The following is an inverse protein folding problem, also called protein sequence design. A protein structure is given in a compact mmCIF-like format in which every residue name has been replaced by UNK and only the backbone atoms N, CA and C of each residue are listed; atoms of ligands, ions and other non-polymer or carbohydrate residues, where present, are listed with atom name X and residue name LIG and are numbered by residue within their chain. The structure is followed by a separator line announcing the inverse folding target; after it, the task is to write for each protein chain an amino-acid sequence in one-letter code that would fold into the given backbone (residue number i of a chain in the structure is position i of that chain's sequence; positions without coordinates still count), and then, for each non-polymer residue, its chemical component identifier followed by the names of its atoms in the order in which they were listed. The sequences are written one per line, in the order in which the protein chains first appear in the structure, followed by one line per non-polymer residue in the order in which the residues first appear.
data_IF_461072984081
#
_entry.id   IF_461072984081
#
_cell.length_a   1.000
_cell.length_b   1.000
_cell.length_c   1.000
_cell.angle_alpha   90.00
_cell.angle_beta   90.00
_cell.angle_gamma   90.00
#
_symmetry.space_group_name_H-M   'P 1'
#
loop_
_entity.id
_entity.type
_entity.pdbx_description
1 polymer ?
#
# COMPACT_ATOMS: atom_id res chain seq x y z
N UNK A 1 27.43 -4.91 19.76
CA UNK A 1 26.03 -4.84 20.34
C UNK A 1 25.41 -4.01 18.90
N UNK A 2 24.92 -4.82 18.09
CA UNK A 2 23.76 -3.80 17.09
C UNK A 2 22.66 -3.21 17.72
N UNK A 3 22.57 -1.82 18.02
CA UNK A 3 20.92 -1.32 19.14
C UNK A 3 20.22 -1.26 17.87
N UNK A 4 19.49 -3.03 17.87
CA UNK A 4 18.63 -2.82 16.96
C UNK A 4 17.73 -1.75 17.14
N UNK A 5 17.51 -0.69 16.16
CA UNK A 5 16.13 0.25 16.27
C UNK A 5 15.07 -0.58 15.91
N UNK A 6 13.84 -0.26 16.76
CA UNK A 6 12.89 -0.57 16.66
C UNK A 6 12.13 -0.03 15.29
N UNK A 7 12.44 0.55 14.61
CA UNK A 7 12.04 0.68 13.24
C UNK A 7 12.54 -0.07 12.28
N UNK A 8 13.74 -0.50 12.65
CA UNK A 8 14.68 -1.24 11.75
C UNK A 8 14.06 -2.82 11.90
N UNK A 9 13.47 -2.95 13.00
CA UNK A 9 13.12 -4.25 13.54
C UNK A 9 11.56 -4.22 12.66
N UNK A 10 10.78 -3.30 13.16
CA UNK A 10 9.35 -3.43 12.57
C UNK A 10 9.33 -3.24 11.07
N UNK A 11 10.98 -2.65 9.99
CA UNK A 11 10.66 -2.75 8.48
C UNK A 11 11.11 -4.20 8.04
N UNK A 12 11.95 -5.26 8.99
CA UNK A 12 12.46 -6.22 8.87
C UNK A 12 11.08 -7.07 8.95
N UNK A 13 10.19 -6.93 9.94
CA UNK A 13 9.46 -8.14 10.81
C UNK A 13 8.16 -8.12 9.47
N UNK A 14 7.65 -6.74 8.75
CA UNK A 14 6.74 -6.13 8.26
C UNK A 14 7.51 -7.26 6.40
N UNK A 15 8.35 -6.75 6.43
CA UNK A 15 9.08 -7.93 5.27
C UNK A 15 8.40 -9.26 5.36
N UNK A 16 8.85 -9.59 6.58
CA UNK A 16 8.82 -11.44 6.85
C UNK A 16 7.42 -11.80 6.95
N UNK A 17 6.35 -10.97 7.57
CA UNK A 17 4.73 -10.73 7.32
C UNK A 17 4.66 -10.72 5.82
N UNK A 18 4.63 -9.73 5.19
CA UNK A 18 4.57 -9.66 3.65
C UNK A 18 4.99 -10.51 3.29
N UNK A 19 5.98 -11.70 2.56
CA UNK A 19 6.51 -12.93 2.38
C UNK A 19 5.81 -14.37 2.81
N UNK A 20 5.34 -14.00 4.33
CA UNK A 20 3.99 -15.25 4.58
C UNK A 20 3.39 -15.40 3.81
N UNK A 21 2.57 -14.11 4.09
CA UNK A 21 1.14 -13.86 3.11
C UNK A 21 1.23 -14.32 1.30
N UNK A 22 2.21 -14.41 0.86
CA UNK A 22 2.95 -13.81 -0.17
C UNK A 22 2.61 -15.61 -0.90
N UNK A 23 3.33 -16.48 0.48
CA UNK A 23 4.31 -17.63 0.28
C UNK A 23 2.74 -18.46 0.81
N UNK A 24 1.56 -18.43 1.63
CA UNK A 24 0.52 -18.85 2.02
C UNK A 24 -0.55 -18.87 0.92
N UNK A 25 -0.33 -17.73 -0.04
CA UNK A 25 -1.70 -17.75 -1.06
C UNK A 25 -1.27 -18.39 -2.46
N UNK A 26 0.68 -18.39 -2.37
CA UNK A 26 1.07 -19.15 -3.27
C UNK A 26 0.78 -20.88 -3.36
N UNK A 27 1.18 -21.08 -1.87
CA UNK A 27 0.82 -22.91 -1.68
C UNK A 27 -0.59 -23.39 -1.63
N UNK A 28 -1.77 -22.24 -1.41
CA UNK A 28 -3.33 -22.74 -1.71
C UNK A 28 -3.77 -22.40 -3.01
N UNK A 29 -3.14 -21.23 -3.87
CA UNK A 29 -3.55 -21.44 -4.71
C UNK A 29 -3.09 -21.56 -6.31
N UNK A 30 -2.67 -22.84 -6.73
CA UNK A 30 -1.42 -23.61 -7.29
C UNK A 30 -2.24 -22.65 -9.02
N UNK A 31 -1.43 -23.03 -9.76
CA UNK A 31 -2.01 -23.22 -11.51
C UNK A 31 -3.55 -23.65 -11.87
N UNK A 32 -3.60 -24.89 -11.20
CA UNK A 32 -5.17 -25.51 -11.48
C UNK A 32 -6.05 -24.95 -10.97
N UNK A 33 -6.11 -23.94 -10.17
CA UNK A 33 -7.21 -23.42 -9.20
C UNK A 33 -7.92 -22.70 -10.45
N UNK A 34 -9.22 -22.76 -10.52
CA UNK A 34 -9.88 -21.97 -11.49
C UNK A 34 -9.75 -20.68 -11.25
N UNK A 35 -9.97 -20.37 -12.27
CA UNK A 35 -9.76 -18.35 -12.55
C UNK A 35 -11.31 -17.72 -13.41
N UNK A 36 -10.86 -16.15 -12.41
CA UNK A 36 -12.01 -15.23 -12.79
C UNK A 36 -11.03 -13.94 -13.31
N UNK A 37 -11.66 -13.55 -14.65
CA UNK A 37 -11.27 -11.67 -14.53
C UNK A 37 -11.36 -10.86 -13.79
N UNK A 38 -10.20 -10.45 -13.35
CA UNK A 38 -9.92 -9.35 -12.37
C UNK A 38 -11.18 -8.49 -12.27
N UNK A 39 -11.95 -7.69 -13.06
CA UNK A 39 -12.81 -7.26 -13.55
C UNK A 39 -14.39 -7.41 -13.00
N UNK A 40 -14.41 -9.14 -12.87
CA UNK A 40 -15.68 -9.68 -12.33
C UNK A 40 -15.63 -8.95 -10.92
N UNK A 41 -14.63 -8.98 -10.27
CA UNK A 41 -14.52 -8.93 -8.39
C UNK A 41 -13.93 -7.76 -7.98
N UNK A 42 -13.48 -6.93 -8.68
CA UNK A 42 -12.77 -5.59 -8.87
C UNK A 42 -13.44 -4.09 -9.71
N UNK A 43 -13.50 -2.99 -9.48
CA UNK A 43 -13.86 -2.11 -10.28
C UNK A 43 -12.69 -0.90 -10.11
N UNK A 44 -12.41 -0.22 -11.58
CA UNK A 44 -11.41 0.92 -10.61
C UNK A 44 -11.85 2.04 -11.21
N UNK A 45 -11.81 2.99 -10.32
CA UNK A 45 -12.14 4.22 -9.47
C UNK A 45 -11.13 5.11 -10.53
N UNK A 46 -11.63 6.01 -10.86
CA UNK A 46 -11.42 7.12 -11.29
C UNK A 46 -11.90 8.66 -10.97
N UNK A 47 -12.26 8.39 -9.86
CA UNK A 47 -13.33 9.46 -8.76
C UNK A 47 -11.71 10.72 -8.93
N UNK A 48 -12.30 11.64 -9.69
CA UNK A 48 -11.41 13.01 -9.19
C UNK A 48 -11.67 13.53 -8.35
N UNK A 49 -10.58 14.32 -7.24
CA UNK A 49 -10.50 15.46 -6.85
C UNK A 49 -9.43 16.28 -6.99
N UNK A 50 -9.48 18.23 -6.89
CA UNK A 50 -8.99 19.07 -6.80
C UNK A 50 -8.09 19.72 -5.36
N UNK A 51 -7.47 19.03 -4.53
CA UNK A 51 -7.26 19.67 -3.12
C UNK A 51 -6.88 21.04 -2.70
N UNK A 52 -6.66 21.37 -4.17
CA UNK A 52 -6.54 23.05 -4.35
C UNK A 52 -8.06 24.07 -3.85
N UNK A 53 -8.72 23.26 -4.22
CA UNK A 53 -10.17 23.79 -4.03
C UNK A 53 -10.36 23.67 -2.80
N UNK A 54 -9.82 23.10 -1.85
CA UNK A 54 -9.68 22.85 -0.35
C UNK A 54 -9.03 23.52 0.60
N UNK A 55 -9.07 24.99 0.64
CA UNK A 55 -7.83 25.64 1.31
C UNK A 55 -7.44 25.18 2.55
N UNK A 56 -6.29 24.66 3.22
CA UNK A 56 -6.39 24.71 4.85
C UNK A 56 -6.42 23.35 5.08
N UNK A 57 -6.82 23.00 4.37
CA UNK A 57 -7.13 20.91 4.96
C UNK A 57 -5.80 20.86 4.75
N UNK A 58 -5.68 19.61 5.23
CA UNK A 58 -4.71 18.42 5.48
C UNK A 58 -4.77 17.55 4.94
N UNK A 59 -4.13 17.04 4.15
CA UNK A 59 -4.42 15.54 3.14
C UNK A 59 -3.59 14.25 3.31
N UNK A 60 -4.06 13.51 3.58
CA UNK A 60 -3.32 12.09 3.60
C UNK A 60 -2.77 11.31 1.87
N UNK A 61 -1.91 12.12 0.89
CA UNK A 61 -1.39 12.00 -0.27
C UNK A 61 -0.67 10.55 -0.17
N UNK A 62 -1.26 9.68 -1.20
CA UNK A 62 -0.62 8.41 -1.33
C UNK A 62 0.03 8.75 -2.82
N UNK A 63 1.52 8.97 -2.77
CA UNK A 63 2.93 8.79 -3.87
C UNK A 63 3.51 8.32 -4.76
N UNK A 64 3.97 8.75 -5.51
CA UNK A 64 4.81 7.45 -6.31
C UNK A 64 6.12 7.41 -5.38
N UNK A 65 6.66 8.96 -5.07
CA UNK A 65 7.88 9.34 -4.35
C UNK A 65 7.65 8.65 -2.50
N UNK A 66 6.73 8.84 -2.35
CA UNK A 66 6.17 8.54 -0.93
C UNK A 66 6.18 7.15 -0.80
N UNK A 67 5.61 6.31 -1.85
CA UNK A 67 5.89 4.83 -1.54
C UNK A 67 7.31 4.09 -1.99
N UNK A 68 7.99 5.01 -3.04
CA UNK A 68 9.97 4.91 -3.04
C UNK A 68 10.34 4.96 -1.71
N UNK A 69 9.86 5.96 -0.80
CA UNK A 69 11.17 6.55 0.12
C UNK A 69 10.72 5.92 1.16
N UNK A 70 9.55 5.57 1.60
CA UNK A 70 9.02 4.52 2.64
C UNK A 70 7.50 3.87 3.09
N UNK A 71 7.19 3.46 2.10
CA UNK A 71 5.64 2.72 1.66
C UNK A 71 4.79 3.72 2.92
N UNK A 72 4.68 5.25 3.18
CA UNK A 72 3.96 5.67 4.02
C UNK A 72 3.57 6.98 3.13
N UNK A 73 2.09 7.28 3.36
CA UNK A 73 1.79 8.68 2.81
C UNK A 73 2.30 10.08 3.09
N UNK A 74 1.99 10.96 2.73
CA UNK A 74 2.86 11.91 3.60
C UNK A 74 1.50 13.29 3.48
N UNK A 75 1.49 13.24 4.97
CA UNK A 75 0.27 14.63 5.18
C UNK A 75 1.19 16.14 5.18
N UNK A 76 0.51 16.77 4.20
CA UNK A 76 0.67 17.92 3.08
C UNK A 76 -0.86 18.94 3.27
N UNK A 77 -0.39 20.54 3.21
CA UNK A 77 -1.40 21.55 3.30
C UNK A 77 -1.70 20.81 1.62
N UNK A 78 -2.91 20.90 1.32
CA UNK A 78 -4.00 21.13 0.37
C UNK A 78 -3.26 22.14 -0.79
N UNK A 79 -2.62 23.27 -0.44
CA UNK A 79 -2.16 24.06 -1.24
C UNK A 79 -1.10 23.69 -1.96
N UNK A 80 -0.04 22.69 -0.84
CA UNK A 80 0.99 21.89 -1.65
C UNK A 80 0.58 20.88 -2.83
N UNK A 81 -0.60 20.60 -2.78
CA UNK A 81 -0.78 19.27 -4.16
C UNK A 81 -1.31 20.12 -5.20
N UNK A 82 -0.40 20.38 -6.02
CA UNK A 82 -0.52 21.17 -7.23
C UNK A 82 -1.45 20.57 -8.74
N UNK A 83 -1.66 19.53 -8.11
CA UNK A 83 -2.39 18.07 -9.49
C UNK A 83 -3.56 17.63 -9.12
N UNK A 84 -4.71 17.36 -9.76
CA UNK A 84 -5.53 16.34 -9.27
C UNK A 84 -5.05 15.02 -9.32
N UNK A 85 -5.80 14.57 -8.14
CA UNK A 85 -5.83 13.12 -7.49
C UNK A 85 -6.75 12.33 -7.73
N UNK A 86 -6.80 10.94 -7.24
CA UNK A 86 -7.65 10.61 -7.18
C UNK A 86 -7.98 9.93 -5.74
N UNK A 87 -9.77 10.31 -5.35
CA UNK A 87 -10.35 9.90 -4.32
C UNK A 87 -10.10 8.56 -3.85
N UNK A 88 -9.82 8.35 -2.55
CA UNK A 88 -9.43 6.85 -2.31
C UNK A 88 -9.76 6.75 -0.49
N UNK A 89 -10.58 5.57 -0.53
CA UNK A 89 -10.85 4.82 0.96
C UNK A 89 -10.01 3.64 1.62
N UNK A 90 -10.22 3.68 2.67
CA UNK A 90 -9.31 2.35 3.38
C UNK A 90 -9.54 0.86 1.96
N UNK A 91 -10.64 0.67 1.65
CA UNK A 91 -11.27 -0.58 1.03
C UNK A 91 -10.58 -0.73 -0.74
N UNK A 92 -9.60 0.69 -1.19
CA UNK A 92 -8.82 0.44 -2.11
C UNK A 92 -7.57 -0.50 -1.92
N UNK A 93 -7.28 -0.84 -3.04
CA UNK A 93 -5.94 -1.62 -3.65
C UNK A 93 -5.26 -0.63 -4.26
N UNK A 94 -4.19 0.23 -4.31
CA UNK A 94 -3.22 0.84 -5.39
C UNK A 94 -2.60 -0.26 -5.62
N UNK A 95 -2.46 0.02 -7.05
CA UNK A 95 -1.01 -0.41 -8.00
C UNK A 95 -0.44 0.74 -9.03
N UNK A 96 0.89 0.95 -8.94
CA UNK A 96 1.62 2.01 -10.13
C UNK A 96 0.98 1.65 -11.66
N UNK A 97 0.48 2.51 -11.98
CA UNK A 97 0.53 2.04 -14.11
C UNK A 97 2.23 2.01 -14.46
N UNK A 98 3.37 3.10 -13.93
CA UNK A 98 4.64 3.44 -14.74
C UNK A 98 4.80 2.29 -14.02
N UNK A 99 6.15 2.49 -15.29
CA UNK A 99 7.16 1.18 -14.64
C UNK A 99 6.77 0.29 -14.15
N UNK A 100 5.88 -0.74 -14.47
CA UNK A 100 5.24 -1.95 -13.65
C UNK A 100 6.43 -3.11 -13.39
N UNK A 101 7.44 -2.80 -13.79
CA UNK A 101 8.42 -3.85 -13.83
C UNK A 101 9.25 -3.74 -12.04
N UNK A 102 9.03 -2.00 -11.89
CA UNK A 102 9.23 -1.91 -10.06
C UNK A 102 7.92 -1.78 -9.76
N UNK A 103 7.34 -3.62 -8.75
CA UNK A 103 6.37 -3.57 -8.39
C UNK A 103 5.98 -1.97 -7.24
N UNK A 104 4.87 -1.75 -7.23
CA UNK A 104 4.35 -0.26 -6.58
C UNK A 104 3.28 -0.75 -6.11
N UNK A 105 2.81 -1.92 -5.44
CA UNK A 105 1.30 -2.14 -4.37
C UNK A 105 1.13 -1.28 -3.22
N UNK A 106 0.42 -0.98 -2.89
CA UNK A 106 -0.05 -0.20 -1.30
C UNK A 106 -2.01 -0.74 -1.51
N UNK A 107 -1.71 -0.77 0.31
CA UNK A 107 -2.74 -1.33 0.12
C UNK A 107 -3.41 -0.01 1.61
N UNK A 108 -3.78 1.21 1.25
CA UNK A 108 -4.01 2.45 1.77
C UNK A 108 -4.48 1.98 3.30
N UNK A 109 -4.12 3.31 3.90
CA UNK A 109 -5.03 2.52 5.51
C UNK A 109 -5.97 4.00 5.96
N UNK A 110 -6.09 4.96 5.33
CA UNK A 110 -6.63 6.12 4.89
C UNK A 110 -7.24 6.66 6.18
N UNK A 111 -6.19 7.31 7.60
CA UNK A 111 -6.69 7.37 8.53
C UNK A 111 -7.16 8.51 9.04
N UNK A 112 -6.90 9.60 7.55
CA UNK A 112 -7.36 11.12 7.55
C UNK A 112 -9.19 11.07 6.55
N UNK A 113 -9.51 11.56 7.18
CA UNK A 113 -11.23 11.99 6.10
C UNK A 113 -11.21 12.35 4.35
N UNK A 114 -9.72 12.93 4.46
CA UNK A 114 -9.00 13.60 3.03
C UNK A 114 -8.28 12.59 2.75
N UNK A 115 -8.32 11.35 1.97
CA UNK A 115 -7.45 10.74 1.09
C UNK A 115 -7.23 10.57 -0.41
N UNK A 116 -6.13 10.80 -0.63
CA UNK A 116 -6.01 10.85 -1.70
C UNK A 116 -4.84 10.38 -2.61
N UNK A 117 -4.59 9.53 -3.88
CA UNK A 117 -3.83 9.20 -4.37
C UNK A 117 -3.12 9.65 -5.88
N UNK A 118 -1.57 10.14 -5.98
CA UNK A 118 -1.61 10.47 -8.00
C UNK A 118 -2.34 9.55 -8.51
N UNK A 119 -2.54 10.08 -9.55
CA UNK A 119 -3.26 9.58 -11.05
C UNK A 119 -2.24 8.31 -11.76
N UNK A 120 -1.28 8.59 -11.30
CA UNK A 120 -0.32 7.49 -11.76
C UNK A 120 -0.40 6.39 -11.32
N UNK A 121 -1.06 5.81 -10.12
CA UNK A 121 -1.65 4.57 -9.65
C UNK A 121 -3.03 4.45 -10.26
N UNK A 122 -3.20 2.97 -10.54
CA UNK A 122 -4.77 2.32 -10.96
C UNK A 122 -5.25 1.94 -9.43
N UNK A 123 -6.53 2.68 -9.23
CA UNK A 123 -7.24 2.83 -7.53
C UNK A 123 -7.93 1.30 -7.65
N UNK A 124 -8.21 0.27 -7.48
CA UNK A 124 -9.23 -0.85 -7.59
C UNK A 124 -10.01 -0.53 -6.44
N UNK A 125 -11.32 -1.03 -6.52
CA UNK A 125 -12.66 -0.53 -5.53
C UNK A 125 -13.09 -2.48 -5.44
N UNK A 126 -12.62 -3.25 -4.31
CA UNK A 126 -13.40 -4.40 -4.89
C UNK A 126 -14.54 -4.55 -4.48
N UNK A 127 -15.43 -5.13 -5.30
CA UNK A 127 -17.01 -5.58 -4.93
C UNK A 127 -17.31 -5.81 -4.03
N UNK A 128 -16.37 -6.92 -3.06
CA UNK A 128 -16.72 -7.65 -2.01
C UNK A 128 -15.12 -7.74 -1.34
N UNK A 129 -16.02 -6.06 0.04
CA UNK A 129 -14.48 -5.83 0.51
C UNK A 129 -14.17 -6.60 1.82
N UNK A 130 -14.93 -7.55 2.18
CA UNK A 130 -14.56 -8.87 3.01
C UNK A 130 -12.98 -9.49 2.46
N UNK A 131 -13.32 -9.31 1.04
CA UNK A 131 -11.62 -10.13 0.19
C UNK A 131 -11.27 -9.71 -0.28
N UNK A 132 -10.70 -8.55 0.29
CA UNK A 132 -10.00 -7.40 -0.03
C UNK A 132 -8.40 -8.03 0.05
N UNK A 133 -8.01 -8.74 1.71
CA UNK A 133 -6.64 -9.33 1.29
C UNK A 133 -6.67 -10.42 0.71
N UNK A 134 -7.27 -11.36 0.00
CA UNK A 134 -7.31 -12.18 -0.94
C UNK A 134 -6.99 -11.34 -2.42
N UNK A 135 -7.76 -10.53 -2.77
CA UNK A 135 -7.78 -9.93 -3.99
C UNK A 135 -6.54 -9.33 -4.06
N UNK A 136 -5.70 -8.33 -2.78
CA UNK A 136 -3.99 -7.42 -2.54
C UNK A 136 -3.22 -8.66 -2.54
N UNK A 137 -3.34 -9.71 -2.29
CA UNK A 137 -2.07 -10.60 -2.18
C UNK A 137 -2.15 -11.54 -3.82
N UNK A 138 -3.34 -11.53 -4.43
CA UNK A 138 -3.54 -12.36 -6.49
C UNK A 138 -2.73 -10.91 -6.92
N UNK A 139 -3.13 -9.83 -6.77
CA UNK A 139 -2.47 -8.45 -7.27
C UNK A 139 -0.69 -8.60 -6.60
N UNK A 140 -0.68 -8.48 -5.93
CA UNK A 140 0.78 -8.80 -4.98
C UNK A 140 1.58 -10.16 -5.39
N UNK A 141 0.88 -11.15 -6.38
CA UNK A 141 1.46 -12.13 -7.02
C UNK A 141 2.56 -11.71 -7.98
N UNK A 142 3.39 -12.79 -7.94
CA UNK A 142 4.40 -12.64 -9.41
C UNK A 142 3.73 -13.10 -10.54
N UNK A 143 2.70 -13.86 -10.99
CA UNK A 143 1.96 -14.04 -12.19
C UNK A 143 1.16 -12.77 -12.54
N UNK A 144 0.55 -11.80 -11.65
CA UNK A 144 -0.09 -10.31 -11.74
C UNK A 144 0.99 -9.41 -12.38
N UNK A 145 2.54 -9.13 -12.13
CA UNK A 145 3.47 -8.73 -12.52
C UNK A 145 4.00 -9.01 -13.73
N UNK A 146 4.08 -10.26 -13.86
CA UNK A 146 4.31 -11.09 -15.81
C UNK A 146 3.39 -10.38 -16.23
N UNK A 147 1.69 -10.65 -15.57
CA UNK A 147 1.07 -9.85 -16.83
C UNK A 147 0.60 -8.47 -16.67
N UNK A 148 0.98 -7.84 -16.25
CA UNK A 148 1.45 -6.22 -16.39
C UNK A 148 2.31 -6.29 -17.23
N UNK A 149 3.76 -6.72 -17.26
CA UNK A 149 4.87 -6.35 -17.89
C UNK A 149 4.49 -6.72 -19.36
N UNK A 150 4.01 -8.11 -19.53
CA UNK A 150 3.05 -8.31 -21.61
C UNK A 150 1.96 -7.56 -21.48
N UNK A 151 1.63 -6.91 -21.12
CA UNK A 151 0.97 -5.76 -21.36
C UNK A 151 1.19 -4.03 -21.51
N UNK A 152 2.38 -3.80 -21.04
CA UNK A 152 2.83 -2.14 -21.33
C UNK A 152 2.79 -1.88 -22.81
N UNK A 153 2.87 -0.48 -22.57
CA UNK A 153 2.68 0.64 -23.43
C UNK A 153 3.82 1.38 -23.61
N UNK A 154 4.45 1.75 -24.40
CA UNK A 154 5.66 2.51 -24.52
C UNK A 154 7.02 1.95 -24.62
N UNK A 155 7.97 2.69 -25.52
CA UNK A 155 8.60 2.02 -25.93
C UNK A 155 10.54 2.26 -25.03
N UNK A 156 10.51 2.88 -23.73
CA UNK A 156 11.74 2.70 -23.24
C UNK A 156 10.69 2.56 -21.26
N UNK A 157 11.68 1.94 -21.03
CA UNK A 157 11.55 1.60 -19.62
C UNK A 157 10.92 2.49 -18.67
N UNK A 158 11.69 3.66 -18.43
CA UNK A 158 11.10 5.11 -17.60
C UNK A 158 9.94 5.31 -18.17
N UNK A 159 9.36 5.04 -19.00
CA UNK A 159 7.98 5.82 -19.74
C UNK A 159 6.84 4.47 -20.15
N UNK A 160 7.45 3.23 -19.73
CA UNK A 160 6.44 1.98 -19.82
C UNK A 160 5.22 2.44 -18.65
N UNK A 161 4.15 2.43 -19.15
CA UNK A 161 2.63 2.81 -18.58
C UNK A 161 1.88 1.23 -18.77
N UNK A 162 1.61 0.40 -18.00
CA UNK A 162 0.17 0.09 -17.86
C UNK A 162 -1.15 0.25 -18.07
N UNK A 163 -2.03 -0.07 -19.17
CA UNK A 163 -3.25 0.34 -19.41
C UNK A 163 -4.18 -0.20 -18.39
N UNK A 164 -4.55 0.69 -17.48
CA UNK A 164 -5.80 0.06 -16.29
C UNK A 164 -6.71 -0.81 -16.93
N UNK A 165 -7.95 -0.23 -17.65
CA UNK A 165 -8.34 -1.50 -18.07
C UNK A 165 -7.62 -2.80 -18.95
N UNK A 166 -6.70 -3.02 -18.84
CA UNK A 166 -6.84 -4.11 -19.66
C UNK A 166 -5.76 -5.16 -18.66
N UNK A 167 -6.07 -4.59 -17.39
CA UNK A 167 -5.67 -5.35 -16.04
C UNK A 167 -6.57 -6.31 -15.68
N UNK A 168 -7.90 -5.57 -16.05
CA UNK A 168 -9.24 -5.97 -15.49
C UNK A 168 -9.41 -7.98 -16.02
N UNK A 169 -8.44 -7.89 -17.43
CA UNK A 169 -8.92 -9.09 -18.10
C UNK A 169 -7.69 -10.10 -17.48
N UNK A 170 -7.28 -9.91 -15.94
CA UNK A 170 -6.12 -10.95 -15.60
C UNK A 170 -7.17 -11.95 -15.01
N UNK A 171 -6.42 -13.06 -15.58
CA UNK A 171 -6.77 -14.28 -14.99
C UNK A 171 -6.87 -14.77 -13.16
N UNK A 172 -7.45 -14.18 -12.46
CA UNK A 172 -6.85 -14.10 -11.17
C UNK A 172 -7.50 -15.77 -10.61
N UNK A 173 -6.71 -16.09 -9.30
CA UNK A 173 -7.37 -17.24 -8.91
C UNK A 173 -9.08 -17.14 -8.50
N UNK A 174 -9.46 -18.10 -8.48
CA UNK A 174 -11.58 -18.05 -7.72
C UNK A 174 -11.58 -19.93 -7.16
N UNK A 175 -11.04 -19.82 -6.12
CA UNK A 175 -10.97 -21.33 -5.91
C UNK A 175 -12.68 -21.58 -4.47
N UNK A 176 -13.46 -20.82 -5.07
CA UNK A 176 -15.09 -20.54 -3.98
C UNK A 176 -14.78 -19.43 -2.99
N UNK A 177 -16.01 -19.67 -2.74
CA UNK A 177 -16.34 -19.11 -1.11
C UNK A 177 -15.68 -19.14 -0.04
N UNK A 178 -15.30 -20.64 0.29
CA UNK A 178 -14.99 -21.19 1.60
C UNK A 178 -13.35 -21.03 1.64
N UNK A 179 -12.52 -21.00 0.76
CA UNK A 179 -11.54 -20.94 0.63
C UNK A 179 -11.21 -19.41 0.86
N UNK A 180 -11.51 -18.71 0.27
CA UNK A 180 -11.33 -17.44 0.19
C UNK A 180 -11.22 -16.49 1.25
N UNK A 181 -12.57 -16.83 2.03
CA UNK A 181 -12.93 -16.71 3.67
C UNK A 181 -11.61 -16.92 4.58
N UNK A 182 -11.08 -18.64 4.40
CA UNK A 182 -10.21 -18.97 4.77
C UNK A 182 -8.82 -18.17 5.06
N UNK A 183 -8.67 -17.93 3.42
CA UNK A 183 -7.28 -17.13 3.17
C UNK A 183 -7.28 -15.93 3.79
N UNK A 184 -8.58 -15.17 3.42
CA UNK A 184 -8.71 -13.70 4.55
C UNK A 184 -8.98 -13.75 6.15
N UNK A 185 -9.14 -14.97 6.40
CA UNK A 185 -9.43 -14.97 8.08
C UNK A 185 -7.84 -15.36 8.27
N UNK A 186 -6.83 -15.68 7.72
CA UNK A 186 -5.50 -15.91 8.08
C UNK A 186 -4.80 -14.99 7.26
N UNK A 187 -4.68 -13.48 6.52
CA UNK A 187 -3.79 -12.55 6.15
C UNK A 187 -4.97 -11.18 6.75
N UNK A 188 -5.63 -11.17 6.96
CA UNK A 188 -6.55 -9.83 7.47
C UNK A 188 -5.66 -9.79 9.14
N UNK A 189 -5.68 -10.73 9.98
CA UNK A 189 -4.57 -10.26 11.27
C UNK A 189 -2.91 -9.72 10.67
N UNK A 190 -2.46 -10.69 9.65
CA UNK A 190 -0.85 -10.11 9.29
C UNK A 190 -0.67 -8.63 8.84
N UNK A 191 -2.21 -8.33 7.81
CA UNK A 191 -1.91 -6.66 7.22
C UNK A 191 -2.18 -6.03 8.23
N UNK A 192 -3.38 -6.08 8.80
CA UNK A 192 -3.83 -5.67 10.44
C UNK A 192 -2.75 -5.27 11.48
N UNK A 193 -1.33 -5.96 11.91
CA UNK A 193 -0.29 -5.58 11.92
C UNK A 193 0.72 -5.27 11.19
N UNK A 194 1.21 -5.58 10.18
CA UNK A 194 2.00 -5.09 9.02
C UNK A 194 1.39 -3.16 9.36
N UNK A 195 0.06 -3.23 9.36
CA UNK A 195 -0.33 -1.78 8.90
C UNK A 195 0.11 -0.95 10.96
N UNK A 196 -0.01 -1.52 11.57
CA UNK A 196 0.10 -1.43 13.36
C UNK A 196 1.47 -0.90 13.45
N UNK A 197 2.00 -1.42 12.81
CA UNK A 197 3.98 -1.76 12.83
C UNK A 197 4.33 -0.47 11.69
N UNK A 198 4.28 -0.14 10.92
CA UNK A 198 4.04 0.96 10.54
C UNK A 198 3.75 2.61 11.03
N UNK A 199 2.32 2.74 11.61
CA UNK A 199 1.90 3.28 12.05
C UNK A 199 2.69 3.76 13.55
N UNK A 200 3.47 2.51 14.47
CA UNK A 200 4.70 2.72 15.22
C UNK A 200 5.48 3.29 14.90
N UNK A 201 6.06 2.93 14.03
CA UNK A 201 7.39 3.77 13.59
C UNK A 201 7.23 4.74 12.92
N UNK A 202 5.90 5.41 12.54
CA UNK A 202 6.16 6.60 12.27
C UNK A 202 6.04 7.63 13.71
N UNK A 203 5.14 7.35 14.43
CA UNK A 203 5.29 7.99 16.12
C UNK A 203 6.57 8.01 16.73
N UNK A 204 7.40 6.58 16.69
CA UNK A 204 8.57 6.45 16.76
C UNK A 204 9.73 7.89 16.58
N UNK A 205 9.76 7.70 14.98
CA UNK A 205 10.23 8.70 14.35
C UNK A 205 9.97 10.44 14.66
N UNK A 206 8.52 10.59 15.22
CA UNK A 206 8.44 11.55 15.31
C UNK A 206 8.37 11.83 17.03
N UNK A 207 8.56 10.84 17.39
CA UNK A 207 8.80 10.95 18.91
C UNK A 207 10.35 11.33 19.37
N UNK A 208 11.21 10.48 18.52
CA UNK A 208 12.77 10.63 18.69
C UNK A 208 12.88 12.59 17.95
N UNK A 209 11.94 12.74 17.08
CA UNK A 209 12.37 14.76 16.70
C UNK A 209 12.23 15.71 17.30
N UNK A 210 10.83 15.41 17.74
CA UNK A 210 10.89 15.84 19.30
C UNK A 210 11.24 15.75 20.61
N UNK A 211 12.11 14.70 20.71
CA UNK A 211 12.93 14.85 22.22
C UNK A 211 14.17 15.12 21.87
N UNK A 212 15.01 14.95 20.59
CA UNK A 212 16.39 14.65 20.47
C UNK A 212 17.04 16.37 20.53
N UNK A 213 16.14 17.48 20.15
CA UNK A 213 16.78 18.64 20.40
C UNK A 213 16.27 19.31 21.93
N UNK A 214 15.68 18.45 22.79
CA UNK A 214 15.67 18.44 24.18
C UNK A 214 16.80 18.01 25.21
N UNK A 215 16.88 17.06 24.68
CA UNK A 215 18.44 16.16 25.28
C UNK A 215 19.88 16.86 24.88
N UNK A 216 19.67 17.54 23.66
CA UNK A 216 20.75 18.09 23.63
C UNK A 216 21.08 19.40 24.24
N UNK A 217 20.04 20.07 24.53
CA UNK A 217 20.18 21.24 25.17
C UNK A 217 20.10 21.23 26.52
N UNK A 218 19.96 20.09 26.94
CA UNK A 218 19.91 20.30 28.32
C UNK A 218 18.26 20.42 28.80
N UNK A 219 17.77 20.31 27.76
CA UNK A 219 16.13 21.05 28.69
C UNK A 219 15.65 19.66 29.38
N UNK A 220 15.83 18.57 29.18
CA UNK A 220 15.44 17.09 29.39
C UNK A 220 16.44 16.39 30.14
N UNK A 221 16.38 16.64 31.89
CA UNK A 221 17.62 15.92 32.38
C UNK A 221 17.70 14.34 32.62
N UNK A 222 18.75 13.52 31.75
CA UNK A 222 17.99 12.29 31.89
C UNK A 222 18.79 11.56 33.20
N UNK A 223 19.63 12.27 33.39
CA UNK A 223 20.58 11.86 34.86
C UNK A 223 19.91 10.58 36.02
N UNK A 224 18.83 10.63 35.68
CA UNK A 224 17.72 10.07 36.59
C UNK A 224 17.16 8.58 36.22
N UNK A 225 17.53 8.82 34.81
CA UNK A 225 16.57 7.79 34.36
C UNK A 225 17.17 6.13 34.27
N UNK A 226 17.20 5.64 34.99
CA UNK A 226 17.39 4.00 34.83
C UNK A 226 16.81 3.23 33.77
N UNK A 227 18.44 2.82 32.89
CA UNK A 227 17.98 2.24 31.82
C UNK A 227 18.28 0.50 31.66
#
# INVERSE_FOLDING_TARGET
TETVCLKCWNVRLNGYLEKLVSLEFSRRFKASTPTIELGKVLSISTESIKPQEHAGEIWEHYSIPAYDENRQPLFELSDGIKSNKYAIDANCILISKLNPATKRIWMPSCTSEHSVCSTEFIVYKPKNPRYKSFYYAAIDSQAFTDFLIAHVTGSTGSRQRTQPKATLTYPMPNPGHDAIEGFCAFANPIYKQIQSNKLESKWLVSLRDALLPKLMSGEIDVSKVDL
#
